data_IF_363295088462
#
_entry.id   IF_363295088462
#
_cell.length_a   1.000
_cell.length_b   1.000
_cell.length_c   1.000
_cell.angle_alpha   90.00
_cell.angle_beta   90.00
_cell.angle_gamma   90.00
#
_symmetry.space_group_name_H-M   'P 1'
#
loop_
_entity.id
_entity.type
_entity.pdbx_description
1 polymer ?
#
# COMPACT_ATOMS: atom_id res chain seq x y z
N UNK A 1 5.38 26.40 1.99
CA UNK A 1 4.44 25.55 1.12
C UNK A 1 5.20 24.96 -0.10
N UNK A 2 4.33 23.84 -0.02
CA UNK A 2 4.63 23.44 -1.50
C UNK A 2 5.00 24.50 -2.91
N UNK A 3 6.04 23.84 -3.71
CA UNK A 3 6.69 25.30 -4.75
C UNK A 3 5.00 24.60 -5.75
N UNK A 4 5.11 26.27 -6.20
CA UNK A 4 3.81 26.05 -7.40
C UNK A 4 4.72 25.45 -8.50
N UNK A 5 3.76 24.94 -9.97
CA UNK A 5 4.49 24.42 -10.80
C UNK A 5 5.82 25.62 -11.75
N UNK A 6 5.34 26.73 -11.49
CA UNK A 6 6.24 27.47 -12.09
C UNK A 6 7.96 27.53 -11.27
N UNK A 7 8.19 27.43 -9.93
CA UNK A 7 8.86 27.02 -9.00
C UNK A 7 9.52 25.80 -9.32
N UNK A 8 9.16 24.71 -9.29
CA UNK A 8 9.37 23.26 -10.07
C UNK A 8 10.34 23.51 -11.46
N UNK A 9 9.64 24.37 -11.95
CA UNK A 9 10.32 24.51 -13.53
C UNK A 9 11.51 25.49 -13.54
N UNK A 10 11.24 26.69 -12.92
CA UNK A 10 12.45 27.42 -12.39
C UNK A 10 13.77 27.07 -11.83
N UNK A 11 13.61 26.10 -10.97
CA UNK A 11 14.57 25.16 -10.03
C UNK A 11 14.93 24.27 -10.42
N UNK A 12 14.57 24.16 -11.84
CA UNK A 12 14.96 22.41 -12.45
C UNK A 12 15.03 21.54 -11.72
N UNK A 13 13.70 21.19 -10.48
CA UNK A 13 13.55 19.74 -9.25
C UNK A 13 12.70 19.26 -9.37
N UNK A 14 12.16 18.49 -9.39
CA UNK A 14 10.64 17.96 -8.24
C UNK A 14 11.10 17.12 -7.10
N UNK A 15 10.44 17.16 -6.46
CA UNK A 15 10.53 16.30 -5.31
C UNK A 15 9.67 15.38 -4.79
N UNK A 16 9.78 14.26 -5.35
CA UNK A 16 8.93 13.16 -5.19
C UNK A 16 8.72 12.24 -3.82
N UNK A 17 7.53 12.09 -2.93
CA UNK A 17 7.31 11.49 -1.95
C UNK A 17 7.08 10.14 -2.40
N UNK A 18 7.74 8.77 -1.78
CA UNK A 18 7.46 7.49 -1.62
C UNK A 18 7.24 6.87 -0.56
N UNK A 19 6.52 5.31 -0.50
CA UNK A 19 6.80 4.69 0.69
C UNK A 19 8.21 4.32 1.01
N UNK A 20 8.92 4.01 1.79
CA UNK A 20 10.06 3.30 2.27
C UNK A 20 9.70 1.60 2.06
N UNK A 21 11.02 0.83 1.70
CA UNK A 21 10.32 -0.36 1.80
C UNK A 21 9.89 -0.79 1.43
N UNK A 22 8.81 -0.91 0.53
CA UNK A 22 7.45 -0.84 0.05
C UNK A 22 7.28 -1.62 -1.61
N UNK A 23 8.05 -2.64 -1.59
CA UNK A 23 7.71 -3.83 -2.85
C UNK A 23 6.48 -4.17 -3.30
N UNK A 24 6.25 -3.98 -4.53
CA UNK A 24 7.06 -3.83 -5.60
C UNK A 24 6.78 -2.23 -6.09
N UNK A 25 6.71 -1.58 -5.18
CA UNK A 25 6.13 0.01 -5.61
C UNK A 25 7.19 0.62 -5.36
N UNK A 26 7.87 0.86 -4.54
CA UNK A 26 8.91 1.61 -4.02
C UNK A 26 9.99 0.77 -3.10
N UNK A 27 10.95 0.60 -3.54
CA UNK A 27 12.18 0.12 -2.56
C UNK A 27 13.66 0.35 -2.83
N UNK A 28 14.27 -0.09 -2.57
CA UNK A 28 15.62 0.02 -2.93
C UNK A 28 16.09 -1.73 -3.28
N UNK A 29 16.29 -1.49 -5.02
CA UNK A 29 17.17 -2.92 -5.22
C UNK A 29 18.59 -2.55 -5.76
N UNK A 30 19.57 -2.88 -4.81
CA UNK A 30 21.12 -3.07 -4.70
C UNK A 30 21.38 -1.90 -4.53
N UNK A 31 21.02 -1.04 -3.61
CA UNK A 31 21.18 -0.01 -3.10
C UNK A 31 20.30 1.64 -3.91
N UNK A 32 19.53 1.15 -5.18
CA UNK A 32 19.27 2.20 -6.06
C UNK A 32 17.83 1.97 -6.27
N UNK A 33 17.00 2.82 -6.16
CA UNK A 33 15.25 3.13 -6.37
C UNK A 33 14.62 1.94 -7.75
N UNK A 34 13.74 1.86 -7.29
CA UNK A 34 12.93 0.78 -7.99
C UNK A 34 11.73 0.54 -7.66
N UNK A 35 10.69 0.32 -8.41
CA UNK A 35 9.18 -0.59 -8.28
C UNK A 35 8.87 0.53 -9.28
N UNK A 36 7.33 0.63 -9.32
CA UNK A 36 6.15 0.97 -9.94
C UNK A 36 6.20 2.39 -10.03
N UNK A 37 6.07 2.95 -8.92
CA UNK A 37 6.43 4.59 -8.34
C UNK A 37 7.44 5.53 -8.99
N UNK A 38 8.48 4.31 -8.26
CA UNK A 38 9.75 4.94 -8.98
C UNK A 38 9.87 5.32 -10.37
N UNK A 39 9.35 4.49 -11.34
CA UNK A 39 9.41 4.37 -13.00
C UNK A 39 8.06 5.21 -13.11
N UNK A 40 7.03 5.61 -12.19
CA UNK A 40 6.07 6.68 -12.67
C UNK A 40 6.86 7.94 -12.59
N UNK A 41 7.58 7.77 -10.91
CA UNK A 41 7.90 9.56 -10.82
C UNK A 41 9.31 9.91 -11.44
N UNK A 42 10.33 8.76 -12.11
CA UNK A 42 10.82 9.03 -13.11
C UNK A 42 10.49 9.87 -14.66
N UNK A 43 9.46 8.93 -14.95
CA UNK A 43 8.64 9.53 -15.99
C UNK A 43 7.68 11.23 -15.72
N UNK A 44 7.52 11.59 -14.56
CA UNK A 44 6.76 12.22 -14.30
C UNK A 44 8.12 13.52 -14.43
N UNK A 45 9.55 13.39 -14.14
CA UNK A 45 10.08 14.17 -14.03
C UNK A 45 10.74 14.57 -15.31
N UNK A 46 10.98 13.52 -16.38
CA UNK A 46 11.41 13.71 -17.15
C UNK A 46 10.28 14.31 -18.23
N UNK A 47 8.98 14.18 -18.19
CA UNK A 47 7.84 15.20 -18.55
C UNK A 47 7.88 16.50 -18.40
N UNK A 48 8.51 16.74 -17.31
CA UNK A 48 8.45 18.24 -16.82
C UNK A 48 9.87 18.95 -16.91
N UNK A 49 11.26 18.11 -17.81
CA UNK A 49 12.28 18.45 -18.02
C UNK A 49 13.13 19.07 -16.87
N UNK A 50 12.54 18.57 -15.31
CA UNK A 50 13.67 18.68 -14.28
C UNK A 50 14.23 17.07 -13.78
N UNK A 51 15.13 17.52 -12.86
CA UNK A 51 15.86 16.70 -11.98
C UNK A 51 15.10 16.47 -11.09
N UNK A 52 15.21 15.08 -11.04
CA UNK A 52 14.56 14.12 -9.65
C UNK A 52 15.07 14.09 -8.48
N UNK A 53 14.39 14.53 -7.16
CA UNK A 53 14.48 14.01 -5.91
C UNK A 53 13.56 13.33 -5.09
N UNK A 54 14.17 12.18 -4.40
CA UNK A 54 13.75 11.14 -3.78
C UNK A 54 13.04 11.83 -2.36
N UNK A 55 11.90 11.73 -2.08
CA UNK A 55 11.51 11.81 -0.25
C UNK A 55 11.29 10.28 0.20
N UNK A 56 12.10 9.66 0.78
CA UNK A 56 11.69 8.24 1.38
C UNK A 56 10.54 8.80 2.53
N UNK A 57 9.32 8.19 2.55
CA UNK A 57 8.46 7.62 4.04
C UNK A 57 8.19 7.02 4.58
N UNK A 58 8.35 6.67 5.87
CA UNK A 58 7.73 5.52 6.07
C UNK A 58 5.72 5.95 6.35
N UNK A 59 5.01 5.19 6.59
CA UNK A 59 3.92 5.19 6.60
C UNK A 59 3.65 5.25 7.94
N UNK A 60 2.96 6.11 8.64
CA UNK A 60 2.58 6.87 10.10
C UNK A 60 1.16 6.18 10.09
N UNK A 61 0.43 6.29 11.29
CA UNK A 61 -0.70 6.26 11.99
C UNK A 61 -2.00 6.03 10.77
N UNK A 62 -1.88 6.76 9.80
CA UNK A 62 -3.21 7.50 8.82
C UNK A 62 -2.50 7.62 7.59
N UNK A 63 -2.76 7.76 6.70
CA UNK A 63 -2.48 8.64 5.18
C UNK A 63 -2.70 10.03 5.30
N UNK A 64 -3.70 10.85 5.91
CA UNK A 64 -3.37 11.60 6.64
C UNK A 64 -2.24 12.68 7.27
N UNK A 65 -2.25 11.74 8.23
CA UNK A 65 -0.65 12.09 8.90
C UNK A 65 0.73 11.72 7.50
N UNK A 66 0.81 11.09 6.50
CA UNK A 66 1.46 11.02 6.24
C UNK A 66 1.63 11.87 4.63
N UNK A 67 0.60 12.36 4.40
CA UNK A 67 0.15 13.70 3.81
C UNK A 67 0.64 14.91 4.22
N UNK A 68 0.08 15.19 5.46
CA UNK A 68 0.67 16.21 6.10
C UNK A 68 2.34 15.82 6.29
N UNK A 69 2.97 15.04 6.39
CA UNK A 69 4.56 15.10 6.73
C UNK A 69 4.75 15.05 5.44
N UNK A 70 4.65 15.01 4.47
CA UNK A 70 5.08 14.86 3.28
C UNK A 70 4.91 15.78 2.57
N UNK A 71 3.96 16.46 2.41
CA UNK A 71 3.83 17.80 1.62
C UNK A 71 3.31 19.18 2.35
N UNK A 72 2.58 19.47 3.33
CA UNK A 72 2.44 20.25 4.28
C UNK A 72 2.91 21.01 5.24
N UNK A 73 3.06 20.26 5.94
CA UNK A 73 4.00 20.56 7.41
C UNK A 73 5.61 20.24 7.43
N UNK A 74 5.58 19.13 6.58
CA UNK A 74 7.04 18.17 6.47
C UNK A 74 7.92 17.68 7.26
N UNK A 75 8.67 16.63 6.65
CA UNK A 75 8.78 15.84 7.53
C UNK A 75 9.23 16.11 8.96
N UNK A 76 8.87 15.28 10.23
CA UNK A 76 9.28 15.36 11.80
C UNK A 76 10.34 15.99 11.82
N UNK A 77 11.31 15.62 11.39
CA UNK A 77 12.94 15.81 11.92
C UNK A 77 13.54 16.64 11.05
N UNK A 78 13.51 16.73 9.46
CA UNK A 78 14.17 17.45 8.49
C UNK A 78 13.59 18.18 7.99
N UNK A 79 12.24 18.60 8.19
CA UNK A 79 11.49 19.55 7.75
C UNK A 79 11.28 19.41 5.81
N UNK A 80 11.98 18.41 5.75
CA UNK A 80 11.93 18.50 3.92
C UNK A 80 9.86 18.13 3.87
N UNK A 81 9.61 19.18 2.59
CA UNK A 81 8.90 18.56 2.15
C UNK A 81 8.98 18.43 0.48
N UNK A 82 7.82 17.40 -0.12
CA UNK A 82 7.55 16.78 -1.43
C UNK A 82 7.07 17.86 -2.00
N UNK A 83 6.72 18.17 -3.79
CA UNK A 83 5.93 18.59 -4.49
C UNK A 83 5.01 17.67 -4.85
N UNK A 84 5.40 16.25 -4.65
CA UNK A 84 4.40 15.39 -4.83
C UNK A 84 4.23 14.25 -4.41
N UNK A 85 3.28 13.52 -3.97
CA UNK A 85 3.15 12.62 -3.28
C UNK A 85 2.33 11.13 -4.22
N UNK A 86 3.26 10.02 -4.44
CA UNK A 86 2.97 9.22 -5.00
C UNK A 86 1.92 8.01 -4.31
N UNK A 87 1.09 7.27 -4.76
CA UNK A 87 0.77 6.34 -4.02
C UNK A 87 -0.85 6.32 -2.83
N UNK A 88 -1.20 7.63 -3.32
CA UNK A 88 -2.42 8.32 -2.19
C UNK A 88 -3.50 7.72 -3.31
N UNK A 89 -4.32 7.34 -2.33
CA UNK A 89 -5.77 6.98 -2.60
C UNK A 89 -6.59 7.84 -4.09
N UNK A 90 -6.96 7.51 -4.53
CA UNK A 90 -7.91 8.78 -5.71
C UNK A 90 -9.40 8.34 -5.63
N UNK A 91 -9.35 8.61 -4.73
CA UNK A 91 -11.41 8.18 -3.88
C UNK A 91 -12.00 9.79 -3.66
N UNK A 92 -13.34 9.79 -3.80
CA UNK A 92 -13.34 11.36 -3.54
C UNK A 92 -14.10 11.42 -2.05
N UNK A 93 -14.48 10.30 -0.92
CA UNK A 93 -14.80 9.85 -0.13
C UNK A 93 -13.40 10.67 0.93
N UNK A 94 -12.13 10.17 0.52
CA UNK A 94 -10.94 10.28 0.81
C UNK A 94 -10.47 11.81 0.74
N UNK A 95 -10.90 12.51 -0.81
CA UNK A 95 -10.17 13.46 -1.03
C UNK A 95 -11.20 14.81 -0.74
N UNK A 96 -12.51 14.63 -0.30
CA UNK A 96 -13.50 15.58 0.57
C UNK A 96 -13.95 15.21 1.77
N UNK A 97 -13.24 14.65 2.48
CA UNK A 97 -13.46 14.22 3.60
C UNK A 97 -13.07 15.14 4.64
N UNK A 98 -14.46 15.29 5.69
CA UNK A 98 -14.38 16.57 6.92
C UNK A 98 -13.88 15.93 8.29
N UNK A 99 -13.88 17.08 8.95
CA UNK A 99 -13.11 16.38 9.87
C UNK A 99 -14.27 16.83 11.16
N UNK A 100 -14.55 16.41 12.32
CA UNK A 100 -15.75 16.34 13.23
C UNK A 100 -16.10 18.34 13.55
N UNK A 101 -15.42 18.90 13.03
CA UNK A 101 -15.92 20.15 13.08
C UNK A 101 -16.34 20.72 11.80
N UNK A 102 -16.38 19.90 10.80
CA UNK A 102 -16.84 20.34 9.42
C UNK A 102 -16.01 20.99 8.49
N UNK A 103 -14.98 20.87 8.77
CA UNK A 103 -13.61 21.41 7.74
C UNK A 103 -13.20 20.42 6.68
N UNK A 104 -12.46 20.73 5.73
CA UNK A 104 -12.08 19.99 4.80
C UNK A 104 -10.54 19.30 5.11
N UNK A 105 -10.68 17.91 5.54
CA UNK A 105 -9.21 17.28 5.80
C UNK A 105 -8.08 17.64 5.12
N UNK A 106 -8.49 17.50 3.98
CA UNK A 106 -7.32 17.61 2.55
C UNK A 106 -7.57 18.37 1.81
N UNK A 107 -7.74 19.73 2.47
CA UNK A 107 -7.87 21.36 1.37
C UNK A 107 -6.40 21.59 0.86
N UNK A 108 -5.36 21.22 1.20
CA UNK A 108 -4.12 21.84 1.40
C UNK A 108 -3.29 20.80 -0.09
N UNK A 109 -4.19 19.91 -0.95
CA UNK A 109 -3.84 18.82 -1.16
C UNK A 109 -4.74 18.72 -2.44
N UNK A 110 -4.29 18.30 -4.06
CA UNK A 110 -5.07 18.05 -5.06
C UNK A 110 -4.20 16.72 -5.56
N UNK A 111 -5.86 16.00 -5.58
CA UNK A 111 -5.65 14.43 -5.80
C UNK A 111 -5.45 14.33 -7.28
N UNK A 112 -4.83 13.53 -8.18
CA UNK A 112 -5.23 13.66 -9.98
C UNK A 112 -4.35 12.64 -10.25
N UNK A 113 -4.64 12.32 -10.98
CA UNK A 113 -3.68 10.91 -12.42
C UNK A 113 -3.60 9.69 -12.06
N UNK A 114 -4.59 9.42 -11.53
CA UNK A 114 -4.85 7.98 -11.17
C UNK A 114 -3.89 7.03 -12.27
N UNK A 115 -3.02 6.34 -11.38
CA UNK A 115 -2.16 5.48 -12.77
C UNK A 115 -2.71 4.01 -12.38
N UNK A 116 -2.75 3.96 -10.99
CA UNK A 116 -3.08 2.16 -10.84
C UNK A 116 -4.43 1.83 -10.59
N UNK A 117 -4.92 0.96 -10.45
CA UNK A 117 -6.07 0.43 -9.76
C UNK A 117 -5.53 -0.86 -8.94
N UNK A 118 -6.09 -0.68 -7.59
CA UNK A 118 -5.53 -1.47 -6.77
C UNK A 118 -6.65 -2.43 -6.11
N UNK A 119 -6.20 -3.57 -5.47
CA UNK A 119 -7.40 -4.71 -4.61
C UNK A 119 -6.77 -5.16 -3.78
N UNK A 120 -7.43 -5.68 -2.73
CA UNK A 120 -6.79 -6.88 -1.96
C UNK A 120 -7.25 -7.89 -2.56
N UNK A 121 -6.69 -9.22 -2.25
CA UNK A 121 -6.93 -10.36 -2.17
C UNK A 121 -5.97 -11.40 -1.03
N UNK A 122 -6.92 -12.74 -1.26
CA UNK A 122 -6.17 -13.57 -0.66
C UNK A 122 -5.74 -14.62 -1.49
N UNK A 123 -3.97 -14.76 -1.14
CA UNK A 123 -3.35 -16.16 -1.72
C UNK A 123 -3.52 -17.14 -1.12
N UNK A 124 -3.67 -18.22 -0.97
CA UNK A 124 -4.53 -19.44 -0.57
C UNK A 124 -3.52 -20.83 -1.52
N UNK A 125 -3.49 -21.58 -0.25
CA UNK A 125 -3.25 -23.11 0.14
C UNK A 125 -4.55 -23.70 -0.44
N UNK A 126 -4.59 -24.39 -1.80
CA UNK A 126 -5.97 -24.69 -2.16
C UNK A 126 -5.94 -26.07 -1.77
N UNK A 127 -5.33 -27.57 -1.57
CA UNK A 127 -4.85 -28.30 -0.62
C UNK A 127 -5.57 -28.37 0.77
N UNK A 128 -5.31 -27.19 1.82
CA UNK A 128 -6.15 -26.75 2.95
C UNK A 128 -6.93 -26.38 2.65
N UNK A 129 -7.70 -25.45 1.76
CA UNK A 129 -8.67 -24.55 1.68
C UNK A 129 -9.49 -25.34 0.34
N UNK A 130 -9.57 -26.31 0.41
CA UNK A 130 -10.72 -27.15 -0.57
C UNK A 130 -11.38 -26.51 -1.25
N UNK A 131 -11.84 -25.90 -2.28
CA UNK A 131 -13.32 -25.12 -2.42
C UNK A 131 -14.16 -24.39 -2.10
N UNK A 132 -13.39 -23.23 -1.49
CA UNK A 132 -13.57 -22.32 -1.25
C UNK A 132 -14.30 -21.29 -1.50
N UNK A 133 -15.77 -21.29 -1.36
CA UNK A 133 -16.54 -20.51 -2.18
C UNK A 133 -17.46 -19.14 -1.35
N UNK A 134 -16.37 -19.30 0.19
CA UNK A 134 -17.06 -18.23 1.25
C UNK A 134 -15.88 -18.13 2.03
N UNK A 135 -15.59 -17.11 2.84
CA UNK A 135 -14.75 -16.73 3.84
C UNK A 135 -15.02 -17.24 4.89
N UNK A 136 -15.90 -18.14 5.09
CA UNK A 136 -16.34 -19.06 6.31
C UNK A 136 -15.17 -19.97 6.71
N UNK A 137 -14.95 -20.59 5.78
CA UNK A 137 -13.37 -21.88 6.02
C UNK A 137 -12.66 -20.99 6.77
N UNK A 138 -11.98 -19.91 7.12
CA UNK A 138 -11.20 -19.36 7.63
C UNK A 138 -11.73 -19.05 9.27
N UNK A 139 -13.05 -19.24 9.60
CA UNK A 139 -13.32 -19.62 10.95
C UNK A 139 -12.56 -21.34 11.31
N UNK A 140 -11.80 -21.88 10.49
CA UNK A 140 -11.24 -22.98 10.93
C UNK A 140 -9.93 -23.57 10.49
N UNK A 141 -9.51 -22.37 9.72
CA UNK A 141 -7.86 -22.48 9.31
C UNK A 141 -7.48 -20.90 9.11
N UNK A 142 -5.74 -20.79 9.72
CA UNK A 142 -5.43 -19.86 9.87
C UNK A 142 -5.52 -19.04 8.60
N UNK A 143 -5.24 -17.83 8.64
CA UNK A 143 -4.70 -16.77 7.41
C UNK A 143 -4.00 -15.78 8.13
N UNK A 144 -3.22 -15.16 7.48
CA UNK A 144 -1.66 -14.60 7.58
C UNK A 144 -2.40 -12.80 7.88
N UNK A 145 -1.89 -12.28 8.08
CA UNK A 145 -2.67 -10.88 7.53
C UNK A 145 -1.77 -9.86 8.33
N UNK A 146 -1.19 -8.59 7.49
CA UNK A 146 -0.24 -7.72 8.14
C UNK A 146 -1.77 -6.46 8.90
N UNK A 147 -0.72 -6.07 9.89
CA UNK A 147 -1.33 -5.98 11.29
C UNK A 147 -1.87 -4.27 10.67
N UNK A 148 -2.57 -3.59 10.85
CA UNK A 148 -3.60 -2.45 10.95
C UNK A 148 -3.24 -2.44 9.14
N UNK A 149 -3.73 -3.44 8.50
CA UNK A 149 -3.99 -3.09 7.30
C UNK A 149 -5.38 -3.29 6.88
N UNK A 150 -5.64 -2.54 5.72
CA UNK A 150 -7.37 -2.60 5.33
C UNK A 150 -7.90 -4.37 5.47
N UNK A 151 -7.31 -5.40 4.89
CA UNK A 151 -7.37 -6.72 4.73
C UNK A 151 -7.38 -7.32 6.03
N UNK A 152 -6.46 -6.74 7.21
CA UNK A 152 -6.95 -7.25 8.99
C UNK A 152 -8.43 -6.62 9.51
N UNK A 153 -8.33 -5.29 9.02
CA UNK A 153 -9.83 -4.97 9.51
C UNK A 153 -10.99 -5.51 8.66
N UNK A 154 -11.01 -5.74 7.49
CA UNK A 154 -12.20 -6.22 6.92
C UNK A 154 -11.92 -7.57 7.33
N UNK A 155 -10.89 -8.42 7.59
CA UNK A 155 -11.54 -9.86 7.76
C UNK A 155 -11.54 -9.90 9.28
N UNK A 156 -10.94 -8.95 10.19
CA UNK A 156 -11.41 -9.09 11.56
C UNK A 156 -13.05 -8.98 12.12
N UNK A 157 -13.93 -8.53 11.04
CA UNK A 157 -15.35 -7.52 11.06
C UNK A 157 -16.07 -8.41 10.20
N UNK A 158 -15.61 -10.03 9.57
CA UNK A 158 -15.91 -10.47 8.74
C UNK A 158 -17.08 -11.51 9.64
N UNK A 159 -18.25 -11.79 9.48
CA UNK A 159 -19.04 -13.15 9.85
C UNK A 159 -19.07 -12.37 11.38
N UNK A 160 -18.76 -11.12 11.69
CA UNK A 160 -19.46 -10.72 12.92
C UNK A 160 -18.37 -11.04 14.18
N UNK A 161 -17.12 -11.33 13.11
CA UNK A 161 -15.54 -11.34 14.02
C UNK A 161 -15.31 -12.63 14.77
N UNK A 162 -15.89 -13.53 13.81
CA UNK A 162 -15.87 -14.84 14.18
C UNK A 162 -14.10 -15.20 13.52
N UNK A 163 -13.59 -14.71 12.75
CA UNK A 163 -12.31 -14.77 11.85
C UNK A 163 -11.34 -14.70 13.08
N UNK A 164 -11.42 -13.36 14.01
CA UNK A 164 -10.41 -12.81 14.99
C UNK A 164 -9.39 -13.64 15.43
N UNK A 165 -9.62 -15.11 16.21
CA UNK A 165 -8.96 -15.90 16.50
C UNK A 165 -8.29 -17.28 15.74
N UNK A 166 -8.48 -16.39 14.69
CA UNK A 166 -7.60 -17.57 13.48
C UNK A 166 -7.03 -16.21 12.66
N UNK A 167 -7.06 -14.76 12.70
CA UNK A 167 -5.81 -14.28 11.99
C UNK A 167 -4.34 -14.66 12.30
N UNK A 168 -3.23 -14.31 11.76
CA UNK A 168 -2.36 -14.51 12.30
C UNK A 168 -1.61 -12.96 11.78
N UNK A 169 -1.42 -12.05 12.84
CA UNK A 169 -0.46 -10.83 12.47
C UNK A 169 0.77 -10.88 12.36
N UNK A 170 1.66 -10.51 11.02
CA UNK A 170 2.56 -10.42 10.51
C UNK A 170 3.02 -8.47 10.40
N UNK A 171 4.34 -9.18 10.65
CA UNK A 171 4.85 -7.65 10.58
C UNK A 171 5.04 -7.00 8.46
N UNK A 172 4.98 -7.62 7.79
CA UNK A 172 4.72 -7.99 6.41
C UNK A 172 3.77 -8.67 5.35
N UNK A 173 3.27 -8.72 4.54
CA UNK A 173 2.57 -9.50 3.69
C UNK A 173 3.59 -10.68 3.09
N UNK A 174 5.16 -10.52 2.89
CA UNK A 174 5.83 -11.26 2.88
C UNK A 174 5.80 -12.41 3.78
N UNK A 175 6.24 -11.95 4.88
CA UNK A 175 6.01 -12.62 6.24
C UNK A 175 5.22 -13.25 6.39
N UNK A 176 3.80 -12.85 5.63
CA UNK A 176 2.98 -14.10 5.83
C UNK A 176 3.04 -14.88 4.62
N UNK A 177 3.77 -14.90 3.81
CA UNK A 177 4.04 -15.57 2.38
C UNK A 177 4.86 -16.57 2.78
N UNK A 178 6.03 -16.46 3.80
CA UNK A 178 6.73 -17.66 4.51
C UNK A 178 6.11 -18.60 5.25
N UNK A 179 5.22 -17.60 6.02
CA UNK A 179 4.10 -18.64 6.99
C UNK A 179 3.29 -19.53 6.03
N UNK A 180 2.86 -19.08 4.95
CA UNK A 180 2.05 -20.02 3.98
C UNK A 180 3.22 -20.70 3.56
N UNK A 181 3.96 -20.97 2.90
CA UNK A 181 4.75 -21.96 2.53
C UNK A 181 5.64 -22.42 3.65
N UNK A 182 5.04 -22.57 4.73
CA UNK A 182 5.98 -23.24 6.00
C UNK A 182 4.84 -24.21 6.30
N UNK A 183 3.46 -24.15 5.87
CA UNK A 183 2.38 -24.42 5.91
C UNK A 183 1.94 -23.91 7.36
N UNK A 184 2.20 -22.96 8.18
CA UNK A 184 1.58 -22.17 9.24
C UNK A 184 0.36 -21.35 9.45
N UNK A 185 0.04 -21.08 8.12
CA UNK A 185 -1.09 -20.52 7.48
C UNK A 185 -2.06 -21.62 6.34
N UNK A 186 -3.13 -21.66 6.15
CA UNK A 186 -3.32 -21.74 4.91
C UNK A 186 -4.17 -20.54 4.40
N UNK A 187 -4.04 -19.55 4.33
CA UNK A 187 -4.00 -17.72 3.33
C UNK A 187 -3.44 -16.74 3.90
N UNK A 188 -2.81 -16.10 3.07
CA UNK A 188 -2.54 -14.47 2.97
C UNK A 188 -3.20 -13.46 2.62
N UNK A 189 -3.74 -12.91 3.64
CA UNK A 189 -4.48 -11.64 3.00
C UNK A 189 -3.45 -10.10 3.00
N UNK A 190 -3.73 -9.38 1.43
CA UNK A 190 -2.76 -8.80 1.55
C UNK A 190 -3.18 -7.50 -0.21
N UNK A 191 -3.08 -7.12 -0.08
CA UNK A 191 -2.47 -6.27 -1.76
C UNK A 191 -2.12 -7.16 -2.53
N UNK A 192 -3.14 -6.72 -3.84
CA UNK A 192 -3.11 -8.38 -5.42
C UNK A 192 -1.25 -8.52 -5.49
N UNK A 193 -0.43 -6.88 -5.72
CA UNK A 193 0.33 -6.55 -6.59
C UNK A 193 1.72 -7.46 -5.29
N UNK A 194 1.53 -6.89 -4.39
CA UNK A 194 2.75 -7.06 -3.21
C UNK A 194 2.28 -8.88 -3.05
N UNK A 195 0.88 -9.84 -3.12
CA UNK A 195 1.15 -11.01 -3.46
C UNK A 195 1.74 -11.51 -4.24
N UNK A 196 1.31 -10.90 -5.46
CA UNK A 196 1.95 -11.32 -7.14
C UNK A 196 3.50 -11.42 -7.01
N UNK A 197 4.01 -9.84 -6.51
CA UNK A 197 5.00 -9.84 -6.44
C UNK A 197 5.72 -11.04 -5.33
N UNK A 198 5.55 -11.30 -4.24
CA UNK A 198 5.94 -11.95 -3.50
C UNK A 198 5.86 -13.57 -3.78
N UNK A 199 5.10 -14.02 -4.64
CA UNK A 199 4.98 -15.35 -4.95
C UNK A 199 5.79 -15.53 -6.48
N UNK A 200 6.39 -14.41 -7.08
CA UNK A 200 7.35 -14.49 -7.98
C UNK A 200 8.84 -14.73 -7.48
N UNK A 201 9.44 -13.87 -6.06
CA UNK A 201 10.33 -13.66 -5.89
C UNK A 201 10.61 -14.99 -4.74
N UNK A 202 9.66 -15.78 -4.50
CA UNK A 202 9.54 -17.21 -3.40
C UNK A 202 9.92 -18.23 -3.83
N UNK A 203 9.44 -17.97 -5.74
CA UNK A 203 9.83 -19.61 -6.39
C UNK A 203 8.68 -20.45 -5.92
N UNK A 204 8.08 -20.62 -5.12
CA UNK A 204 6.75 -22.10 -4.86
C UNK A 204 5.75 -21.58 -5.29
N UNK A 205 5.24 -21.63 -6.92
CA UNK A 205 3.72 -21.32 -6.92
C UNK A 205 3.01 -22.11 -7.56
N UNK A 206 3.23 -23.84 -6.86
CA UNK A 206 2.23 -24.92 -7.43
C UNK A 206 1.10 -25.28 -6.37
N UNK A 207 1.59 -24.40 -5.32
CA UNK A 207 0.02 -24.58 -4.11
C UNK A 207 -0.72 -23.73 -4.14
N UNK A 208 -0.73 -22.67 -4.78
CA UNK A 208 -1.06 -20.80 -4.25
C UNK A 208 -2.18 -20.75 -5.23
N UNK A 209 -2.96 -20.56 -5.15
CA UNK A 209 -3.69 -19.65 -5.59
C UNK A 209 -4.93 -18.37 -5.30
N UNK A 210 -5.28 -17.33 -6.29
CA UNK A 210 -6.26 -16.33 -5.42
C UNK A 210 -7.43 -16.69 -5.23
N UNK A 211 -7.83 -16.64 -4.41
CA UNK A 211 -9.48 -16.74 -3.71
C UNK A 211 -10.02 -15.27 -4.58
N UNK A 212 -11.17 -15.54 -4.81
CA UNK A 212 -12.24 -14.44 -5.66
C UNK A 212 -13.08 -14.18 -4.02
N UNK A 213 -12.97 -13.17 -3.68
CA UNK A 213 -13.18 -11.78 -3.01
C UNK A 213 -14.78 -11.93 -2.83
N UNK A 214 -15.54 -11.89 -2.30
CA UNK A 214 -17.36 -11.55 -2.45
C UNK A 214 -17.04 -9.75 -2.71
N UNK A 215 -17.93 -9.69 -3.55
CA UNK A 215 -18.02 -8.07 -4.31
C UNK A 215 -18.38 -7.62 -2.82
N UNK A 216 -17.54 -6.19 -2.44
CA UNK A 216 -17.57 -5.17 -1.73
C UNK A 216 -19.24 -4.16 -2.36
#
# INVERSE_FOLDING_TARGET
>A
MAKSYEDILEQGQITIAVYNNFPPYSYLKDGEPAGVDIEVGKRIAAGLGVDLKWMWINADENLEDDLRNAIWKGHIITRQKADLMLRVPYDRKFAYAIDGYGLPKNDLVVMFGPYQQESWALLRDHEKTNDIRTLAIFQYEPVAVELDSLPSFFLGATLGGRLRDKLVHVDSVFDGIKLLQEGKVAAVAGMKGQLQWGMSTSGDVNKTEFAPLPEQ
#
